data_IF_632789810571
#
_entry.id   IF_632789810571
#
_cell.length_a   1.000
_cell.length_b   1.000
_cell.length_c   1.000
_cell.angle_alpha   90.00
_cell.angle_beta   90.00
_cell.angle_gamma   90.00
#
_symmetry.space_group_name_H-M   'P 1'
#
loop_
_entity.id
_entity.type
_entity.pdbx_description
1 polymer ?
#
# COMPACT_ATOMS: atom_id res chain seq x y z
N UNK A 1 5.37 1.71 65.31
CA UNK A 1 5.91 1.31 64.19
C UNK A 1 4.70 1.06 63.49
N UNK A 2 4.13 1.37 63.01
CA UNK A 2 2.91 1.31 61.81
C UNK A 2 3.55 2.18 60.98
N UNK A 3 4.25 2.82 60.62
CA UNK A 3 4.19 4.06 59.92
C UNK A 3 5.38 3.61 58.53
N UNK A 4 6.46 2.83 58.85
CA UNK A 4 7.78 2.92 58.04
C UNK A 4 7.22 1.66 56.90
N UNK A 5 6.44 1.11 57.45
CA UNK A 5 6.04 -0.32 56.42
C UNK A 5 5.38 0.04 55.55
N UNK A 6 4.04 1.53 55.58
CA UNK A 6 3.45 1.89 54.19
C UNK A 6 4.23 2.33 53.10
N UNK A 7 5.49 3.10 53.77
CA UNK A 7 6.36 3.92 53.05
C UNK A 7 7.43 3.11 52.42
N UNK A 8 7.08 1.70 52.54
CA UNK A 8 8.32 0.82 51.92
C UNK A 8 7.57 0.34 50.40
N UNK A 9 6.44 -0.24 51.26
CA UNK A 9 5.68 -0.56 49.71
C UNK A 9 4.91 0.24 48.72
N UNK A 10 4.85 1.67 49.46
CA UNK A 10 4.85 2.81 47.57
C UNK A 10 5.75 3.08 47.26
N UNK A 11 7.35 2.68 47.61
CA UNK A 11 8.58 3.34 46.92
C UNK A 11 8.65 1.66 45.93
N UNK A 12 8.37 0.85 46.32
CA UNK A 12 8.45 -0.82 45.86
C UNK A 12 7.62 -0.79 43.92
N UNK A 13 6.39 0.00 44.36
CA UNK A 13 5.42 0.13 43.41
C UNK A 13 5.91 1.33 42.12
N UNK A 14 6.76 1.65 42.61
CA UNK A 14 7.25 2.89 41.41
C UNK A 14 8.27 2.47 40.33
N UNK A 15 9.53 1.70 41.03
CA UNK A 15 10.26 1.37 40.40
C UNK A 15 10.18 0.06 38.61
N UNK A 16 8.94 -0.41 38.70
CA UNK A 16 8.13 -1.01 37.61
C UNK A 16 7.85 -0.69 36.70
N UNK A 17 8.52 0.46 35.65
CA UNK A 17 7.76 1.03 34.34
C UNK A 17 9.11 0.89 33.46
N UNK A 18 9.99 0.72 33.63
CA UNK A 18 11.25 0.75 32.97
C UNK A 18 11.30 -0.29 31.74
N UNK A 19 11.18 -1.64 31.78
CA UNK A 19 11.76 -2.21 31.24
C UNK A 19 11.03 -3.08 29.64
N UNK A 20 10.56 -2.10 29.24
CA UNK A 20 9.89 -2.48 27.82
C UNK A 20 9.67 -1.68 26.95
N UNK A 21 10.77 -1.25 26.31
CA UNK A 21 10.88 -0.74 24.98
C UNK A 21 11.94 -1.28 24.36
N UNK A 22 11.22 -2.87 23.55
CA UNK A 22 12.57 -3.25 22.57
C UNK A 22 12.22 -2.37 21.77
N UNK A 23 13.31 -1.90 21.19
CA UNK A 23 13.41 -0.75 19.80
C UNK A 23 13.47 -1.35 19.08
N UNK A 24 12.54 -1.35 18.10
CA UNK A 24 12.92 -2.21 16.64
C UNK A 24 14.01 -1.64 16.08
N UNK A 25 14.94 -2.60 15.83
CA UNK A 25 15.97 -2.33 14.85
C UNK A 25 15.52 -2.19 13.46
N UNK A 26 15.99 -1.64 12.61
CA UNK A 26 15.67 -1.14 11.14
C UNK A 26 16.67 -0.77 10.09
N UNK A 27 16.99 -1.28 8.97
CA UNK A 27 18.07 -0.88 8.01
C UNK A 27 17.57 0.03 7.04
N UNK A 28 17.50 1.33 6.82
CA UNK A 28 16.86 2.07 5.67
C UNK A 28 18.55 2.27 4.94
N UNK A 29 17.38 2.72 3.08
CA UNK A 29 18.58 3.41 2.33
C UNK A 29 17.68 3.90 1.70
N UNK A 30 17.99 4.75 0.17
CA UNK A 30 17.98 5.12 -1.04
C UNK A 30 18.04 4.62 -2.22
N UNK A 31 17.81 4.10 -3.23
CA UNK A 31 18.31 3.63 -4.62
C UNK A 31 18.54 4.99 -5.48
N UNK A 32 19.33 5.05 -6.20
CA UNK A 32 19.74 6.22 -7.19
C UNK A 32 17.76 6.83 -8.07
N UNK A 33 17.51 5.73 -8.05
CA UNK A 33 16.17 6.22 -8.91
C UNK A 33 15.04 6.78 -7.99
N UNK A 34 15.12 6.44 -6.73
CA UNK A 34 14.39 7.48 -5.30
C UNK A 34 13.54 6.86 -4.27
N UNK A 35 13.52 5.14 -4.78
CA UNK A 35 12.95 4.41 -3.82
C UNK A 35 13.46 4.47 -2.83
N UNK A 36 12.74 4.64 -1.54
CA UNK A 36 13.43 4.62 -0.32
C UNK A 36 12.78 3.39 0.13
N UNK A 37 13.83 2.40 0.87
CA UNK A 37 14.25 1.24 1.22
C UNK A 37 14.07 1.33 2.72
N UNK A 38 12.90 0.58 3.40
CA UNK A 38 13.28 -0.07 4.81
C UNK A 38 13.22 -1.72 4.99
N UNK A 39 14.24 -2.16 5.61
CA UNK A 39 14.36 -3.68 6.17
C UNK A 39 13.86 -4.10 7.27
N UNK A 40 13.82 -4.81 8.03
CA UNK A 40 13.79 -4.98 9.61
C UNK A 40 14.12 -6.55 9.60
N UNK A 41 14.95 -6.90 10.35
CA UNK A 41 15.39 -8.95 10.80
C UNK A 41 14.67 -8.89 11.59
N UNK A 42 13.81 -10.11 11.35
CA UNK A 42 12.73 -10.74 12.21
C UNK A 42 12.68 -12.60 12.11
N UNK A 43 14.29 -13.36 12.74
CA UNK A 43 14.17 -14.73 12.44
C UNK A 43 13.43 -15.49 13.37
N UNK A 44 12.47 -15.10 14.10
CA UNK A 44 11.37 -15.75 15.12
C UNK A 44 10.50 -16.44 14.28
N UNK A 45 10.54 -16.54 13.20
CA UNK A 45 9.00 -17.03 12.61
C UNK A 45 9.31 -17.04 10.73
N UNK A 46 9.63 -18.31 10.17
CA UNK A 46 10.53 -18.15 8.35
C UNK A 46 8.90 -17.61 7.52
N UNK A 47 8.88 -16.50 7.47
CA UNK A 47 7.91 -15.46 7.05
C UNK A 47 8.16 -14.26 6.70
N UNK A 48 8.31 -13.79 5.33
CA UNK A 48 8.82 -12.42 5.26
C UNK A 48 7.74 -11.93 4.78
N UNK A 49 7.31 -10.58 4.94
CA UNK A 49 6.15 -9.48 4.85
C UNK A 49 6.88 -8.64 3.49
N UNK A 50 6.50 -8.53 2.20
CA UNK A 50 7.12 -7.25 1.51
C UNK A 50 5.54 -6.37 1.39
N UNK A 51 5.84 -4.93 1.12
CA UNK A 51 4.93 -3.76 0.91
C UNK A 51 5.30 -2.89 0.41
N UNK A 52 4.31 -2.24 -0.60
CA UNK A 52 4.94 -0.76 -1.09
C UNK A 52 3.79 0.00 -1.16
N UNK A 53 3.72 1.31 -0.11
CA UNK A 53 3.49 2.49 0.02
C UNK A 53 3.48 3.62 -1.33
N UNK A 54 2.45 3.36 -1.66
CA UNK A 54 2.72 4.70 -3.33
C UNK A 54 1.65 6.12 -2.36
N UNK A 55 2.87 7.28 -2.29
CA UNK A 55 2.21 8.40 -1.58
C UNK A 55 1.28 9.06 -2.51
N UNK A 56 0.43 8.31 -2.99
CA UNK A 56 -0.77 8.39 -3.64
C UNK A 56 -1.92 8.18 -2.92
N UNK A 57 -2.98 9.27 -2.89
CA UNK A 57 -5.01 8.57 -2.55
C UNK A 57 -5.65 9.11 -3.24
N UNK A 58 -6.79 9.42 -2.75
CA UNK A 58 -8.10 10.49 -2.80
C UNK A 58 -8.02 11.96 -2.93
N UNK A 59 -7.02 12.25 -2.05
CA UNK A 59 -6.23 13.68 -2.17
C UNK A 59 -5.46 14.03 -3.64
N UNK A 60 -4.72 13.48 -4.15
CA UNK A 60 -4.19 13.56 -5.79
C UNK A 60 -5.06 13.64 -6.75
N UNK A 61 -6.38 13.36 -6.34
CA UNK A 61 -6.88 13.68 -7.74
C UNK A 61 -7.91 14.80 -8.39
N UNK A 62 -8.04 14.75 -9.49
CA UNK A 62 -8.94 16.03 -9.80
C UNK A 62 -10.06 16.05 -9.44
N UNK A 63 -10.85 16.90 -9.18
CA UNK A 63 -12.18 17.18 -8.50
C UNK A 63 -13.31 16.65 -9.41
N UNK A 64 -13.24 16.63 -10.92
CA UNK A 64 -13.63 16.03 -11.71
C UNK A 64 -13.68 14.82 -12.35
N UNK A 65 -12.66 13.88 -12.03
CA UNK A 65 -12.10 12.43 -11.96
C UNK A 65 -11.95 11.87 -10.58
N UNK A 66 -12.60 11.72 -9.31
CA UNK A 66 -12.56 11.36 -8.40
C UNK A 66 -12.56 9.12 -8.24
N UNK A 67 -12.04 8.96 -7.55
CA UNK A 67 -11.92 7.32 -7.55
C UNK A 67 -10.45 6.68 -8.22
N UNK A 68 -9.79 7.54 -8.80
CA UNK A 68 -8.75 6.62 -9.61
C UNK A 68 -8.02 6.20 -8.86
N UNK A 69 -7.06 6.32 -7.41
CA UNK A 69 -6.51 5.87 -6.64
C UNK A 69 -7.17 4.57 -6.31
N UNK A 70 -8.11 4.74 -5.72
CA UNK A 70 -8.93 3.37 -5.02
C UNK A 70 -9.30 2.62 -6.53
N UNK A 71 -9.79 2.97 -7.59
CA UNK A 71 -9.75 2.17 -8.79
C UNK A 71 -7.92 1.51 -9.49
N UNK A 72 -7.11 2.08 -8.85
CA UNK A 72 -5.41 1.20 -9.21
C UNK A 72 -5.90 0.45 -8.29
N UNK A 73 -6.13 0.36 -6.84
CA UNK A 73 -5.96 -0.63 -5.92
C UNK A 73 -6.87 -1.94 -6.81
N UNK A 74 -7.80 -1.78 -7.54
CA UNK A 74 -7.86 -3.11 -8.05
C UNK A 74 -7.37 -3.42 -9.13
N UNK A 75 -6.85 -2.35 -10.33
CA UNK A 75 -6.27 -2.91 -11.16
C UNK A 75 -4.69 -3.18 -11.40
N UNK A 76 -4.50 -2.92 -10.39
CA UNK A 76 -2.87 -3.39 -10.06
C UNK A 76 -2.85 -4.78 -9.68
N UNK A 77 -3.56 -5.66 -9.75
CA UNK A 77 -3.76 -6.82 -9.40
C UNK A 77 -4.22 -7.94 -10.85
N UNK A 78 -4.84 -6.97 -11.90
CA UNK A 78 -5.26 -7.10 -13.42
C UNK A 78 -3.58 -8.28 -14.11
N UNK A 79 -3.02 -8.18 -13.43
CA UNK A 79 -1.21 -8.50 -14.85
C UNK A 79 -0.66 -7.10 -15.06
N UNK A 80 0.82 -7.80 -15.26
CA UNK A 80 1.74 -6.85 -16.39
C UNK A 80 2.00 -7.44 -17.18
N UNK A 81 3.04 -6.95 -17.91
CA UNK A 81 3.35 -7.55 -19.15
C UNK A 81 4.07 -9.23 -18.86
N UNK A 82 4.44 -9.42 -17.95
CA UNK A 82 5.02 -10.84 -17.81
C UNK A 82 4.61 -11.69 -17.22
N UNK A 83 2.94 -11.36 -15.97
CA UNK A 83 2.11 -11.60 -15.75
C UNK A 83 0.65 -11.69 -15.84
N UNK A 84 0.13 -12.89 -16.32
CA UNK A 84 -1.37 -12.71 -17.17
C UNK A 84 -2.00 -12.48 -16.19
N UNK A 85 -3.29 -11.81 -16.88
CA UNK A 85 -4.48 -11.20 -16.10
C UNK A 85 -5.12 -12.31 -15.14
N UNK A 86 -5.36 -12.19 -14.19
CA UNK A 86 -5.98 -12.62 -12.87
C UNK A 86 -4.77 -13.52 -12.34
N UNK A 87 -3.78 -13.81 -13.18
CA UNK A 87 -2.68 -14.86 -12.13
C UNK A 87 -2.29 -13.95 -10.89
N UNK A 88 -2.02 -12.95 -10.55
CA UNK A 88 -0.87 -12.02 -9.09
C UNK A 88 -1.46 -13.04 -8.32
N UNK A 89 -3.01 -12.98 -7.79
CA UNK A 89 -3.12 -13.75 -6.43
C UNK A 89 -2.69 -14.81 -6.09
N UNK A 90 -3.04 -15.68 -7.83
CA UNK A 90 -3.01 -17.02 -7.71
C UNK A 90 -1.45 -17.91 -7.55
N UNK A 91 -0.59 -16.72 -8.18
CA UNK A 91 1.03 -17.09 -8.24
C UNK A 91 1.46 -17.36 -6.72
N UNK A 92 0.80 -16.02 -5.89
CA UNK A 92 1.43 -16.08 -4.45
C UNK A 92 0.48 -17.04 -3.82
N UNK A 93 -0.37 -16.86 -3.80
CA UNK A 93 -1.27 -18.65 -3.26
C UNK A 93 -0.39 -19.76 -3.23
N UNK A 94 -0.49 -19.69 -4.51
CA UNK A 94 -0.07 -21.44 -4.60
C UNK A 94 1.64 -21.26 -3.90
N UNK A 95 2.03 -20.33 -3.75
CA UNK A 95 3.18 -20.50 -2.95
C UNK A 95 2.96 -20.06 -1.43
N UNK A 96 1.91 -20.57 -0.73
CA UNK A 96 1.36 -20.47 0.65
C UNK A 96 1.40 -19.10 0.76
N UNK A 97 1.56 -18.05 -0.02
CA UNK A 97 1.06 -16.64 0.89
C UNK A 97 -0.13 -15.88 0.56
N UNK A 98 -0.30 -14.67 1.14
CA UNK A 98 -1.77 -14.29 0.85
C UNK A 98 -0.66 -12.65 0.31
N UNK A 99 -2.31 -11.97 0.04
CA UNK A 99 -1.82 -10.67 -0.20
C UNK A 99 -2.92 -9.65 -0.42
N UNK A 100 -3.13 -7.65 0.13
CA UNK A 100 -3.67 -7.02 0.10
C UNK A 100 -3.49 -5.96 -0.09
N UNK A 101 -4.67 -5.30 -0.24
CA UNK A 101 -4.26 -3.58 -0.38
C UNK A 101 -5.25 -2.43 0.07
N UNK A 102 -5.15 -0.90 0.26
CA UNK A 102 -5.97 -0.56 0.78
C UNK A 102 -5.76 0.91 0.19
N UNK A 103 -7.08 1.67 -0.30
CA UNK A 103 -6.72 3.13 -0.38
C UNK A 103 -7.60 3.89 0.63
N UNK A 104 -5.93 4.97 0.87
CA UNK A 104 -7.01 6.53 1.90
C UNK A 104 -7.34 7.47 1.50
N UNK A 105 -6.84 8.55 1.77
CA UNK A 105 -7.16 9.72 1.62
C UNK A 105 -5.68 10.43 0.78
N UNK A 106 -4.75 9.72 1.94
CA UNK A 106 -3.19 10.04 1.21
C UNK A 106 -2.47 8.90 0.64
N UNK A 107 -2.37 7.97 0.40
CA UNK A 107 -1.87 6.66 0.31
C UNK A 107 -2.40 5.14 -0.82
N UNK A 108 -2.09 4.56 -1.65
CA UNK A 108 -2.13 3.49 -1.84
C UNK A 108 -1.22 2.69 -1.13
N UNK A 109 -1.58 1.40 -0.45
CA UNK A 109 -0.66 0.52 -0.02
C UNK A 109 -1.20 -1.04 -0.42
N UNK A 110 0.71 -1.92 -0.59
CA UNK A 110 -0.04 -2.84 -1.30
C UNK A 110 0.95 -3.97 -0.48
N UNK A 111 0.48 -5.15 -0.11
CA UNK A 111 1.33 -6.07 0.86
C UNK A 111 1.32 -7.46 0.19
N UNK A 112 2.40 -8.36 0.39
CA UNK A 112 1.90 -10.09 0.75
C UNK A 112 2.91 -10.30 1.88
N UNK A 113 2.52 -11.02 2.36
CA UNK A 113 3.05 -12.30 3.35
C UNK A 113 3.05 -13.81 2.55
N UNK A 114 4.92 -13.69 3.04
CA UNK A 114 4.90 -15.66 2.15
C UNK A 114 6.10 -16.03 2.65
N UNK A 115 6.44 -17.55 2.69
CA UNK A 115 7.72 -18.28 3.22
C UNK A 115 8.55 -17.19 3.10
N UNK A 116 9.34 -17.11 3.95
CA UNK A 116 10.91 -16.35 3.82
C UNK A 116 11.32 -16.76 2.63
N UNK A 117 11.65 -17.78 2.12
CA UNK A 117 12.11 -18.70 0.67
C UNK A 117 11.70 -18.28 -0.46
N UNK A 118 10.40 -17.60 -0.43
CA UNK A 118 9.78 -16.62 -1.85
C UNK A 118 9.95 -15.43 -1.99
N UNK A 119 10.87 -14.78 -0.93
CA UNK A 119 11.27 -13.40 -0.61
C UNK A 119 11.62 -12.79 -2.20
N UNK A 120 12.18 -13.51 -3.06
CA UNK A 120 12.72 -13.36 -4.49
C UNK A 120 11.40 -12.98 -5.36
N UNK A 121 10.21 -14.05 -4.78
CA UNK A 121 9.25 -13.50 -5.57
C UNK A 121 8.45 -12.31 -5.25
N UNK A 122 8.27 -11.86 -4.08
CA UNK A 122 7.83 -10.82 -3.66
C UNK A 122 7.97 -10.05 -4.19
N UNK A 123 9.95 -9.88 -4.15
CA UNK A 123 10.24 -8.84 -5.00
C UNK A 123 10.10 -8.70 -6.14
N UNK A 124 10.18 -9.75 -6.97
CA UNK A 124 9.48 -9.55 -8.19
C UNK A 124 8.23 -9.02 -8.88
N UNK A 125 7.06 -9.78 -7.72
CA UNK A 125 5.56 -9.24 -7.79
C UNK A 125 5.80 -7.61 -7.63
N UNK A 126 6.20 -6.99 -6.81
CA UNK A 126 6.59 -5.61 -6.61
C UNK A 126 6.82 -4.88 -7.96
N UNK A 127 7.97 -5.00 -8.15
CA UNK A 127 8.49 -4.36 -9.53
C UNK A 127 7.99 -4.79 -10.88
N UNK A 128 7.27 -5.98 -10.62
CA UNK A 128 6.05 -5.89 -12.10
C UNK A 128 5.05 -5.39 -11.99
N UNK A 129 4.89 -4.97 -10.55
CA UNK A 129 3.62 -4.23 -10.42
C UNK A 129 3.82 -2.70 -10.69
N UNK A 130 5.08 -2.42 -10.14
CA UNK A 130 5.60 -0.57 -10.50
C UNK A 130 6.09 -0.33 -11.81
N UNK A 131 6.35 -1.47 -12.45
CA UNK A 131 6.99 -1.13 -13.38
C UNK A 131 5.86 -1.31 -15.12
N UNK A 132 5.15 -2.74 -15.08
CA UNK A 132 5.18 -3.48 -16.26
C UNK A 132 3.07 -3.63 -15.67
N UNK A 133 2.79 -3.00 -15.18
CA UNK A 133 1.38 -3.00 -14.68
C UNK A 133 0.45 -2.60 -16.13
N UNK A 134 -0.25 -4.06 -16.70
CA UNK A 134 -1.26 -3.44 -17.78
C UNK A 134 -2.18 -2.41 -17.74
N UNK A 135 -2.25 -1.51 -17.93
CA UNK A 135 -2.94 -0.08 -17.95
C UNK A 135 -4.03 -0.65 -19.01
N UNK A 136 -4.79 -1.48 -19.34
CA UNK A 136 -5.17 -1.49 -21.11
C UNK A 136 -6.78 -1.46 -20.88
N UNK A 137 -7.52 -1.67 -21.87
CA UNK A 137 -8.89 -0.93 -21.93
C UNK A 137 -9.79 -2.34 -21.20
N UNK A 138 -8.99 -3.44 -21.44
CA UNK A 138 -9.97 -4.52 -21.33
C UNK A 138 -9.96 -4.72 -19.76
N UNK A 139 -8.49 -4.68 -18.59
CA UNK A 139 -7.91 -3.90 -17.41
C UNK A 139 -9.33 -3.02 -16.78
N UNK A 140 -9.38 -1.95 -17.78
CA UNK A 140 -9.99 -0.74 -17.06
C UNK A 140 -11.77 -0.82 -17.00
N UNK A 141 -12.19 -1.71 -18.18
CA UNK A 141 -14.16 -1.97 -18.04
C UNK A 141 -13.99 -3.01 -16.73
N UNK A 142 -13.23 -3.97 -16.84
CA UNK A 142 -13.23 -4.88 -15.60
C UNK A 142 -13.26 -4.40 -14.70
N UNK A 143 -12.25 -3.53 -14.21
CA UNK A 143 -12.18 -3.05 -12.81
C UNK A 143 -13.82 -2.27 -12.98
N UNK A 144 -14.10 -1.68 -13.57
CA UNK A 144 -14.91 -0.70 -13.80
C UNK A 144 -16.57 -1.34 -13.14
N UNK A 145 -16.14 -1.87 -13.41
CA UNK A 145 -17.87 -2.98 -12.99
C UNK A 145 -17.58 -3.47 -11.69
N UNK A 146 -16.43 -3.89 -11.46
CA UNK A 146 -16.25 -4.53 -9.75
C UNK A 146 -16.31 -3.36 -8.46
N UNK A 147 -15.50 -2.19 -9.19
CA UNK A 147 -15.63 -0.97 -8.63
C UNK A 147 -17.01 -0.53 -8.25
N UNK A 148 -17.88 -0.50 -9.17
CA UNK A 148 -18.95 -0.12 -9.42
C UNK A 148 -20.11 -0.75 -8.21
N UNK A 149 -19.86 -2.26 -8.43
CA UNK A 149 -20.41 -3.20 -7.86
C UNK A 149 -20.13 -3.13 -6.20
N UNK A 150 -18.55 -2.99 -6.26
CA UNK A 150 -18.29 -2.63 -4.62
C UNK A 150 -19.06 -1.50 -3.95
N UNK A 151 -19.22 -0.08 -4.70
CA UNK A 151 -19.99 0.83 -4.15
C UNK A 151 -20.85 0.49 -3.77
N UNK A 152 -21.76 -0.30 -5.19
CA UNK A 152 -23.29 -0.50 -4.49
C UNK A 152 -23.11 -1.04 -3.50
N UNK A 153 -22.64 -2.34 -3.08
CA UNK A 153 -22.78 -2.99 -1.69
C UNK A 153 -22.10 -2.70 -0.63
N UNK A 154 -20.87 -1.56 -0.34
CA UNK A 154 -20.60 -0.99 1.02
C UNK A 154 -21.15 0.42 1.27
N UNK A 155 -21.80 0.71 -0.12
CA UNK A 155 -22.26 2.28 0.30
C UNK A 155 -23.76 2.52 -0.55
N UNK A 156 -24.09 1.91 -1.27
CA UNK A 156 -25.20 2.52 -2.04
C UNK A 156 -26.52 1.43 -1.00
N UNK A 157 -26.58 0.51 -0.83
CA UNK A 157 -27.13 -0.71 -0.32
C UNK A 157 -26.93 -0.73 0.75
N UNK A 158 -26.26 0.14 1.95
CA UNK A 158 -25.90 -0.14 3.04
C UNK A 158 -26.88 1.11 3.79
N UNK A 159 -27.92 0.43 5.29
CA UNK A 159 -28.13 1.75 6.06
C UNK A 159 -27.00 2.63 6.06
N UNK A 160 -27.21 4.10 6.05
CA UNK A 160 -26.41 4.78 6.55
C UNK A 160 -24.89 4.80 5.54
N UNK A 161 -24.81 4.50 4.74
CA UNK A 161 -23.31 3.94 4.23
C UNK A 161 -22.74 4.87 3.20
N UNK A 162 -23.46 6.44 2.96
CA UNK A 162 -23.27 7.66 2.68
C UNK A 162 -22.65 8.43 4.09
N UNK A 163 -22.84 7.81 5.24
CA UNK A 163 -22.43 8.98 6.23
C UNK A 163 -21.10 9.25 6.04
N UNK A 164 -19.97 8.66 5.59
CA UNK A 164 -18.35 8.64 5.23
C UNK A 164 -18.50 9.95 4.37
N UNK A 165 -18.97 9.83 3.32
CA UNK A 165 -19.14 11.15 2.24
C UNK A 165 -19.46 12.13 2.66
N UNK A 166 -21.27 11.77 2.90
CA UNK A 166 -21.92 13.32 3.42
C UNK A 166 -21.00 14.07 4.54
N UNK A 167 -20.40 13.34 5.43
CA UNK A 167 -19.60 14.35 6.39
C UNK A 167 -18.59 15.00 5.69
N UNK A 168 -17.94 14.49 4.89
CA UNK A 168 -16.21 14.75 4.11
C UNK A 168 -16.87 16.20 3.29
N UNK A 169 -18.17 15.99 2.27
CA UNK A 169 -18.16 17.12 1.81
C UNK A 169 -19.05 18.38 2.61
N UNK A 170 -19.52 18.24 4.19
CA UNK A 170 -19.78 18.83 4.93
C UNK A 170 -18.43 19.46 5.49
N UNK A 171 -17.25 18.77 5.78
CA UNK A 171 -16.01 19.17 7.02
C UNK A 171 -15.39 19.79 5.90
N UNK A 172 -15.49 19.56 4.66
CA UNK A 172 -14.33 20.26 3.99
C UNK A 172 -14.50 21.11 2.25
N UNK A 173 -14.85 21.89 2.68
CA UNK A 173 -15.25 23.04 1.37
C UNK A 173 -14.40 23.04 0.22
N UNK A 174 -12.86 23.09 0.05
CA UNK A 174 -11.74 23.47 -0.35
C UNK A 174 -10.90 22.48 -0.85
N UNK A 175 -10.55 21.78 0.94
CA UNK A 175 -8.91 20.46 0.42
C UNK A 175 -9.99 19.23 0.14
N UNK A 176 -9.09 18.46 -0.61
CA UNK A 176 -9.39 17.27 -1.38
C UNK A 176 -9.57 16.19 -0.42
N UNK A 177 -9.83 16.30 0.76
CA UNK A 177 -10.52 15.36 1.75
C UNK A 177 -12.14 15.23 1.53
N UNK A 178 -12.21 16.13 0.93
CA UNK A 178 -14.47 16.42 0.66
C UNK A 178 -14.51 15.49 -0.13
N UNK A 179 -13.90 14.34 -0.73
CA UNK A 179 -14.85 13.00 -1.26
C UNK A 179 -13.96 11.96 -0.93
N UNK A 180 -14.70 10.59 -0.55
CA UNK A 180 -14.07 9.27 -0.22
C UNK A 180 -13.04 8.51 -1.38
N UNK A 181 -12.54 7.83 -0.86
CA UNK A 181 -11.73 7.46 -1.83
C UNK A 181 -12.32 6.51 -2.89
N UNK A 182 -13.62 6.19 -2.73
CA UNK A 182 -14.42 5.16 -3.22
C UNK A 182 -14.77 6.36 -4.79
N UNK A 183 -14.99 7.19 -4.68
CA UNK A 183 -15.42 8.16 -5.91
C UNK A 183 -16.39 8.54 -6.05
N UNK A 184 -16.79 8.95 -7.34
CA UNK A 184 -17.76 9.04 -8.07
C UNK A 184 -17.87 8.10 -9.55
N UNK A 185 -19.02 7.17 -9.47
CA UNK A 185 -19.09 6.33 -10.50
C UNK A 185 -19.41 7.19 -12.35
N UNK A 186 -19.46 8.47 -11.56
CA UNK A 186 -20.18 9.33 -13.10
C UNK A 186 -18.82 9.28 -13.50
N UNK A 187 -17.66 10.19 -12.57
CA UNK A 187 -16.20 10.47 -13.05
C UNK A 187 -15.65 9.48 -13.37
N UNK A 188 -15.41 7.92 -13.18
CA UNK A 188 -15.39 6.71 -13.33
C UNK A 188 -15.30 6.08 -14.90
N UNK A 189 -16.76 6.32 -15.12
CA UNK A 189 -17.78 5.95 -16.45
C UNK A 189 -17.05 7.19 -17.39
N UNK A 190 -16.86 8.11 -17.06
CA UNK A 190 -16.48 9.27 -18.06
C UNK A 190 -14.63 9.04 -18.17
N UNK A 191 -13.82 8.66 -17.32
CA UNK A 191 -12.52 9.04 -17.15
C UNK A 191 -11.73 7.57 -18.86
N UNK A 192 -10.95 8.20 -19.41
CA UNK A 192 -10.94 7.70 -20.76
C UNK A 192 -9.61 6.95 -20.24
N UNK A 193 -9.01 5.81 -21.09
CA UNK A 193 -7.51 5.35 -20.88
C UNK A 193 -6.03 5.83 -20.59
N UNK A 194 -6.34 7.08 -21.59
CA UNK A 194 -5.23 7.47 -21.51
C UNK A 194 -5.16 8.27 -19.85
N UNK A 195 -6.46 9.30 -19.53
CA UNK A 195 -5.96 9.84 -18.09
C UNK A 195 -6.03 8.47 -17.15
N UNK A 196 -6.22 6.90 -16.70
CA UNK A 196 -5.46 6.07 -16.19
C UNK A 196 -4.03 6.08 -16.15
N UNK A 197 -4.04 5.58 -17.53
CA UNK A 197 -2.04 5.15 -17.70
C UNK A 197 -1.27 6.77 -17.57
N UNK A 198 -2.35 7.72 -17.54
CA UNK A 198 -1.38 9.19 -17.42
C UNK A 198 -1.15 9.10 -15.50
N UNK A 199 -2.60 8.41 -14.44
CA UNK A 199 -2.08 8.55 -13.40
C UNK A 199 -1.14 7.53 -12.84
N UNK A 200 -1.29 6.54 -13.70
CA UNK A 200 -0.43 5.70 -13.23
C UNK A 200 1.47 5.96 -13.43
N UNK A 201 1.21 6.57 -14.65
CA UNK A 201 2.45 7.05 -15.04
C UNK A 201 3.59 8.39 -14.16
N UNK A 202 2.67 8.85 -13.59
CA UNK A 202 2.54 9.92 -12.33
C UNK A 202 2.89 9.79 -10.88
N UNK A 203 2.03 8.44 -10.70
CA UNK A 203 2.33 8.21 -9.04
C UNK A 203 2.77 7.39 -8.89
N UNK A 204 2.84 5.95 -9.61
CA UNK A 204 3.14 4.39 -9.29
C UNK A 204 4.77 4.50 -10.13
N UNK A 205 5.68 5.28 -9.27
CA UNK A 205 6.92 5.54 -9.88
C UNK A 205 7.55 5.60 -8.32
N UNK A 206 9.26 4.84 -8.65
CA UNK A 206 10.07 4.66 -7.72
C UNK A 206 9.91 6.05 -6.50
N UNK A 207 10.08 7.07 -6.90
CA UNK A 207 10.68 8.34 -6.24
C UNK A 207 9.14 8.97 -6.09
N UNK A 208 8.27 8.22 -5.65
CA UNK A 208 6.94 8.26 -5.24
C UNK A 208 6.76 6.91 -4.11
N UNK A 209 7.62 6.14 -4.00
CA UNK A 209 7.12 5.04 -3.09
C UNK A 209 8.04 4.44 -2.24
N UNK A 210 8.01 4.04 -1.07
CA UNK A 210 8.93 3.18 -0.17
C UNK A 210 7.99 1.89 0.14
N UNK A 211 9.59 1.00 -0.19
CA UNK A 211 9.38 -0.24 -0.21
C UNK A 211 9.34 -1.16 1.31
N UNK A 212 8.97 -1.50 1.77
CA UNK A 212 9.51 -2.02 3.48
C UNK A 212 9.08 -3.85 3.34
N UNK A 213 10.44 -4.15 3.82
CA UNK A 213 10.18 -5.70 4.04
C UNK A 213 10.96 -6.09 5.32
N UNK A 214 10.07 -7.16 5.91
CA UNK A 214 10.18 -7.12 7.64
C UNK A 214 9.76 -8.94 7.61
N UNK A 215 10.53 -9.18 8.25
CA UNK A 215 10.49 -10.67 8.87
C UNK A 215 12.03 -11.76 8.80
N UNK A 216 12.32 -13.01 8.46
CA UNK A 216 13.05 -13.64 8.43
C UNK A 216 13.99 -13.48 6.78
N UNK A 217 14.54 -12.45 7.13
CA UNK A 217 15.58 -11.93 6.18
C UNK A 217 16.94 -11.81 6.47
N UNK A 218 17.79 -11.95 5.85
CA UNK A 218 19.26 -11.56 5.72
C UNK A 218 19.57 -9.91 4.58
N UNK A 219 20.35 -9.20 5.78
CA UNK A 219 20.21 -7.63 4.95
C UNK A 219 20.69 -7.97 3.49
N UNK A 220 21.74 -7.99 3.85
CA UNK A 220 22.77 -8.00 2.09
C UNK A 220 22.03 -8.45 1.41
N UNK A 221 21.77 -10.34 1.65
CA UNK A 221 21.05 -10.69 0.53
C UNK A 221 19.78 -9.95 -0.44
N UNK A 222 19.07 -9.43 1.17
CA UNK A 222 17.77 -8.57 1.28
C UNK A 222 17.89 -7.17 -0.11
N UNK A 223 18.90 -6.73 0.40
CA UNK A 223 19.69 -5.33 -0.39
C UNK A 223 19.90 -5.52 -2.12
N UNK A 224 20.85 -6.81 -2.16
CA UNK A 224 21.06 -7.22 -3.58
C UNK A 224 19.69 -7.39 -4.35
N UNK A 225 18.79 -8.07 -3.93
CA UNK A 225 17.22 -8.27 -4.47
C UNK A 225 16.76 -7.43 -5.03
N UNK A 226 16.99 -6.23 -3.92
CA UNK A 226 16.30 -4.71 -3.86
C UNK A 226 16.59 -4.16 -5.52
N UNK A 227 18.01 -3.67 -5.41
CA UNK A 227 19.23 -3.44 -6.34
C UNK A 227 18.57 -4.12 -7.64
N UNK A 228 18.70 -5.34 -7.75
CA UNK A 228 18.79 -6.54 -8.97
C UNK A 228 17.00 -6.24 -9.50
N UNK A 229 15.85 -5.85 -9.01
CA UNK A 229 14.59 -5.52 -9.39
C UNK A 229 14.26 -4.57 -9.51
N UNK A 230 14.79 -3.44 -8.41
CA UNK A 230 14.07 -2.05 -8.70
C UNK A 230 15.05 -0.99 -9.19
N UNK A 231 16.27 -1.03 -9.34
CA UNK A 231 17.17 0.31 -9.55
C UNK A 231 17.47 0.47 -10.76
N UNK A 232 16.34 -0.45 -11.97
CA UNK A 232 16.61 -0.08 -13.49
C UNK A 232 15.09 0.59 -13.54
N UNK A 233 14.30 0.53 -12.31
CA UNK A 233 12.67 1.10 -12.70
C UNK A 233 13.15 2.78 -13.13
N UNK A 234 12.53 3.78 -13.76
CA UNK A 234 12.18 4.98 -14.33
C UNK A 234 11.88 5.59 -13.08
N UNK A 235 12.52 6.93 -12.30
CA UNK A 235 11.86 7.46 -11.93
C UNK A 235 11.28 8.19 -12.69
N UNK A 236 10.18 9.26 -12.13
CA UNK A 236 9.16 10.41 -12.41
C UNK A 236 10.35 12.04 -12.66
N UNK A 237 10.23 12.34 -13.64
CA UNK A 237 11.24 13.66 -13.76
C UNK A 237 10.76 14.84 -13.10
N UNK A 238 9.40 15.18 -12.38
CA UNK A 238 9.06 16.24 -11.70
C UNK A 238 8.72 15.65 -10.42
N UNK A 239 9.17 16.60 -9.12
CA UNK A 239 8.52 16.30 -8.06
C UNK A 239 7.47 16.18 -8.12
N UNK A 240 6.34 15.86 -7.38
CA UNK A 240 5.13 15.66 -6.99
C UNK A 240 4.27 16.47 -6.13
#
# INVERSE_FOLDING_TARGET
>A
MKKTTLLGLILGWIAFPALAQNKIEFREFTLDNGLHVIMHQDNTTPIVVTSVLYHVGSKNENPERTGFAHFFEHLMFEGSENIDRGQYMNIIQSRGGTLNAFTSNDITYYYELLPSNELELALYMESERMLHSKVDITGVETQREVVKEEKRQRVDNQPYGSILTETLVRAYSVHPYQWAPIGSLDHLNAATIEEFQQFYKDFYVPNNATLTIAGDIDYAQTENLVIKYFDEIPKRRKEI
#
